data_IF_063635348687
#
_entry.id   IF_063635348687
#
_cell.length_a   1.000
_cell.length_b   1.000
_cell.length_c   1.000
_cell.angle_alpha   90.00
_cell.angle_beta   90.00
_cell.angle_gamma   90.00
#
_symmetry.space_group_name_H-M   'P 1'
#
loop_
_entity.id
_entity.type
_entity.pdbx_description
1 polymer ?
#
# COMPACT_ATOMS: atom_id res chain seq x y z
N UNK A 1 -7.90 14.80 -6.70
CA UNK A 1 -7.79 13.26 -5.83
C UNK A 1 -8.42 12.27 -7.27
N UNK A 2 -9.12 12.86 -7.89
CA UNK A 2 -9.98 11.89 -9.06
C UNK A 2 -9.14 11.23 -9.51
N UNK A 3 -7.68 11.21 -9.82
CA UNK A 3 -6.72 10.27 -11.20
C UNK A 3 -6.22 8.97 -10.15
N UNK A 4 -6.05 9.10 -8.85
CA UNK A 4 -5.52 8.01 -8.44
C UNK A 4 -6.48 6.46 -8.03
N UNK A 5 -7.57 6.98 -7.92
CA UNK A 5 -8.82 6.63 -7.68
C UNK A 5 -9.56 5.43 -8.79
N UNK A 6 -9.26 6.05 -10.21
CA UNK A 6 -9.43 5.65 -11.17
C UNK A 6 -8.47 4.37 -11.25
N UNK A 7 -7.46 4.74 -11.58
CA UNK A 7 -6.37 3.84 -11.44
C UNK A 7 -6.43 2.93 -10.62
N UNK A 8 -6.15 3.10 -9.31
CA UNK A 8 -6.25 1.80 -8.29
C UNK A 8 -7.35 0.98 -8.60
N UNK A 9 -8.96 1.26 -8.76
CA UNK A 9 -9.88 0.51 -9.59
C UNK A 9 -8.96 -0.37 -11.38
N UNK A 10 -8.78 0.08 -11.84
CA UNK A 10 -8.02 -0.57 -12.94
C UNK A 10 -6.67 -1.79 -12.29
N UNK A 11 -6.03 -1.25 -11.41
CA UNK A 11 -4.78 -1.82 -11.30
C UNK A 11 -5.47 -3.17 -10.70
N UNK A 12 -6.75 -3.08 -9.75
CA UNK A 12 -6.99 -4.22 -8.97
C UNK A 12 -7.54 -4.87 -9.78
N UNK A 13 -8.16 -4.33 -10.99
CA UNK A 13 -8.93 -5.62 -12.15
C UNK A 13 -7.56 -5.95 -12.90
N UNK A 14 -6.52 -5.81 -13.21
CA UNK A 14 -5.48 -6.11 -13.88
C UNK A 14 -5.02 -7.31 -12.70
N UNK A 15 -5.00 -6.66 -11.49
CA UNK A 15 -3.86 -7.85 -10.36
C UNK A 15 -4.74 -8.10 -9.13
N UNK A 16 -5.93 -8.89 -8.98
CA UNK A 16 -7.02 -8.73 -7.90
C UNK A 16 -6.49 -9.50 -6.86
N UNK A 17 -5.44 -9.62 -6.91
CA UNK A 17 -4.64 -10.46 -5.99
C UNK A 17 -3.03 -10.08 -6.05
N UNK A 18 -2.14 -10.68 -4.73
CA UNK A 18 -0.47 -10.56 -4.74
C UNK A 18 -0.32 -11.55 -5.79
N UNK A 19 -0.37 -12.86 -5.59
CA UNK A 19 -0.34 -13.69 -6.88
C UNK A 19 -0.07 -13.06 -8.18
N UNK A 20 -1.32 -12.75 -8.70
CA UNK A 20 -1.61 -12.17 -10.35
C UNK A 20 -0.37 -11.21 -10.27
N UNK A 21 -0.45 -10.01 -9.41
CA UNK A 21 0.38 -9.29 -9.30
C UNK A 21 2.24 -9.62 -9.55
N UNK A 22 2.36 -11.22 -9.20
CA UNK A 22 3.79 -11.71 -9.50
C UNK A 22 4.07 -11.87 -10.79
N UNK A 23 2.74 -12.05 -11.51
CA UNK A 23 2.67 -13.06 -12.93
C UNK A 23 2.23 -12.09 -13.82
N UNK A 24 1.48 -11.24 -13.74
CA UNK A 24 1.32 -10.24 -14.60
C UNK A 24 2.39 -9.46 -14.89
N UNK A 25 2.56 -9.19 -16.58
CA UNK A 25 3.78 -8.24 -17.09
C UNK A 25 4.22 -7.21 -16.93
N UNK A 26 5.22 -6.94 -16.04
CA UNK A 26 5.83 -5.51 -15.44
C UNK A 26 4.82 -4.25 -16.19
N UNK A 27 5.13 -4.42 -17.57
CA UNK A 27 4.94 -3.14 -18.33
C UNK A 27 3.30 -3.09 -18.59
N UNK A 28 2.66 -4.22 -18.36
CA UNK A 28 1.41 -4.03 -18.12
C UNK A 28 0.32 -3.32 -16.57
N UNK A 29 1.28 -3.56 -15.85
CA UNK A 29 1.54 -2.29 -14.68
C UNK A 29 1.79 -1.45 -14.84
N UNK A 30 2.89 -1.29 -15.99
CA UNK A 30 3.41 0.06 -15.73
C UNK A 30 2.27 0.88 -17.02
N UNK A 31 2.16 0.13 -18.11
CA UNK A 31 0.78 0.91 -18.60
C UNK A 31 -0.34 1.56 -18.08
N UNK A 32 -1.19 1.19 -16.53
CA UNK A 32 -2.38 0.91 -16.08
C UNK A 32 -1.88 2.32 -15.20
N UNK A 33 -0.41 2.47 -14.74
CA UNK A 33 -0.14 3.42 -13.78
C UNK A 33 0.19 4.74 -14.26
N UNK A 34 0.67 4.59 -15.75
CA UNK A 34 1.21 5.65 -16.28
C UNK A 34 1.41 7.15 -15.82
N UNK A 35 -0.36 7.16 -16.12
CA UNK A 35 -0.44 9.06 -15.62
C UNK A 35 -0.20 9.48 -14.10
N UNK A 36 0.12 8.39 -13.04
CA UNK A 36 0.77 8.72 -12.17
C UNK A 36 2.07 8.85 -11.80
N UNK A 37 2.92 9.40 -12.18
CA UNK A 37 4.27 9.50 -12.64
C UNK A 37 5.15 8.14 -11.77
N UNK A 38 6.34 8.17 -11.86
CA UNK A 38 7.49 7.43 -11.50
C UNK A 38 7.25 5.77 -12.12
N UNK A 39 5.98 5.44 -12.82
CA UNK A 39 5.54 4.10 -13.19
C UNK A 39 6.54 3.30 -13.57
N UNK A 40 7.46 3.05 -14.38
CA UNK A 40 8.79 2.05 -14.43
C UNK A 40 8.97 1.61 -13.14
N UNK A 41 9.65 2.49 -12.31
CA UNK A 41 9.99 2.12 -10.99
C UNK A 41 8.49 1.44 -9.79
N UNK A 42 7.65 2.38 -10.03
CA UNK A 42 6.51 1.49 -9.26
C UNK A 42 6.06 0.11 -9.43
N UNK A 43 5.91 0.14 -10.85
CA UNK A 43 5.46 -1.39 -11.74
C UNK A 43 6.47 -2.38 -11.04
N UNK A 44 7.83 -2.39 -11.26
CA UNK A 44 8.73 -3.14 -10.80
C UNK A 44 8.79 -3.68 -8.99
N UNK A 45 8.48 -2.66 -8.30
CA UNK A 45 8.07 -1.99 -6.61
C UNK A 45 6.69 -3.16 -5.90
N UNK A 46 5.97 -2.46 -7.12
CA UNK A 46 4.35 -3.47 -6.81
C UNK A 46 4.70 -5.03 -6.82
N UNK A 47 5.10 -5.20 -7.51
CA UNK A 47 5.58 -7.02 -8.11
C UNK A 47 6.47 -7.58 -7.43
N UNK A 48 7.38 -6.56 -6.72
CA UNK A 48 8.57 -7.07 -5.68
C UNK A 48 7.59 -7.19 -4.47
N UNK A 49 6.90 -6.12 -3.94
CA UNK A 49 6.22 -5.99 -3.05
C UNK A 49 5.15 -7.26 -2.76
N UNK A 50 4.49 -7.87 -3.46
CA UNK A 50 3.90 -8.78 -3.91
C UNK A 50 4.38 -10.04 -3.46
N UNK A 51 5.51 -10.38 -4.55
CA UNK A 51 6.80 -11.47 -4.10
C UNK A 51 7.26 -11.77 -2.28
N UNK A 52 6.99 -10.47 -1.95
CA UNK A 52 7.60 -10.71 -0.76
C UNK A 52 6.56 -10.53 0.40
N UNK A 53 5.38 -10.26 -0.23
CA UNK A 53 4.14 -10.62 1.07
C UNK A 53 3.52 -11.66 1.42
N UNK A 54 3.92 -12.44 0.00
CA UNK A 54 3.36 -13.74 -0.25
C UNK A 54 4.43 -14.88 0.23
N UNK A 55 6.07 -14.02 0.22
CA UNK A 55 6.43 -15.00 1.45
C UNK A 55 6.24 -14.95 2.85
N UNK A 56 6.45 -16.35 3.65
CA UNK A 56 6.56 -16.51 4.90
C UNK A 56 7.36 -15.82 6.25
N UNK A 57 8.73 -15.16 5.11
CA UNK A 57 9.59 -14.27 6.23
C UNK A 57 9.27 -13.39 6.89
N UNK A 58 8.32 -12.54 6.82
CA UNK A 58 8.39 -11.41 7.17
C UNK A 58 7.43 -11.76 8.66
N UNK A 59 7.49 -10.78 9.50
CA UNK A 59 6.92 -10.61 10.49
C UNK A 59 6.20 -8.97 10.86
N UNK A 60 6.79 -8.06 10.05
CA UNK A 60 6.25 -6.39 10.27
C UNK A 60 6.47 -6.14 8.84
N UNK A 61 5.56 -5.56 8.40
CA UNK A 61 5.11 -4.87 7.20
C UNK A 61 6.17 -3.97 6.30
N UNK A 62 7.05 -3.39 7.19
CA UNK A 62 8.01 -2.42 7.16
C UNK A 62 9.48 -3.56 6.48
N UNK A 63 9.10 -4.68 6.29
CA UNK A 63 10.54 -5.94 5.54
C UNK A 63 9.79 -5.89 4.32
N UNK A 64 8.57 -5.62 3.84
CA UNK A 64 8.31 -5.38 2.17
C UNK A 64 8.85 -4.32 1.79
N UNK A 65 9.24 -4.99 0.49
CA UNK A 65 9.89 -3.87 -0.43
C UNK A 65 8.18 -2.82 -0.50
N UNK A 66 9.00 -1.53 -0.65
CA UNK A 66 8.35 -0.64 -0.50
C UNK A 66 7.31 0.15 0.29
N UNK A 67 7.29 -0.55 1.53
CA UNK A 67 6.46 -0.12 2.77
C UNK A 67 7.65 0.16 3.44
N UNK A 68 7.09 1.99 3.73
CA UNK A 68 8.03 2.57 4.45
C UNK A 68 6.87 3.25 5.95
N UNK A 69 7.25 4.28 6.58
CA UNK A 69 6.24 4.57 7.76
C UNK A 69 4.88 4.64 7.67
N UNK A 70 4.79 5.55 6.59
CA UNK A 70 3.02 5.49 5.81
C UNK A 70 2.70 4.44 6.20
N UNK A 71 3.04 3.35 5.44
CA UNK A 71 2.45 1.93 4.96
C UNK A 71 2.27 1.23 5.65
N UNK A 72 3.37 1.16 6.87
CA UNK A 72 3.18 0.56 8.50
C UNK A 72 2.63 1.03 9.53
N UNK A 73 2.33 2.80 9.53
CA UNK A 73 1.32 3.40 10.68
C UNK A 73 -0.16 2.74 10.01
N UNK A 74 -0.02 3.32 8.47
CA UNK A 74 -1.64 2.59 8.19
C UNK A 74 -2.37 1.04 8.65
N UNK A 75 -1.25 0.23 8.09
CA UNK A 75 -1.34 -1.29 8.26
C UNK A 75 -1.81 -1.49 9.93
N UNK A 76 -1.00 -0.84 11.18
CA UNK A 76 -1.17 -1.06 12.41
C UNK A 76 -2.77 -0.15 12.55
N UNK A 77 -3.32 0.83 11.98
CA UNK A 77 -4.46 1.47 12.37
C UNK A 77 -5.70 0.77 11.83
N UNK A 78 -5.71 -0.03 10.27
CA UNK A 78 -7.17 0.11 9.66
C UNK A 78 -6.63 -1.60 9.71
N UNK A 79 -5.72 -2.50 9.80
CA UNK A 79 -5.98 -3.89 9.46
C UNK A 79 -6.07 -4.68 10.71
N UNK A 80 -4.81 -4.11 11.62
CA UNK A 80 -4.19 -4.65 12.64
C UNK A 80 -5.05 -3.90 14.12
N UNK A 81 -5.42 -3.23 13.87
CA UNK A 81 -5.92 -2.65 14.75
C UNK A 81 -5.23 -1.99 16.05
N UNK A 82 -3.86 -2.00 15.52
CA UNK A 82 -3.20 -1.44 17.02
C UNK A 82 -2.71 -0.29 16.45
N UNK A 83 -3.95 0.68 16.97
CA UNK A 83 -3.86 2.00 16.22
C UNK A 83 -3.50 3.37 17.50
N UNK A 84 -3.60 2.48 18.80
CA UNK A 84 -2.76 3.07 20.11
C UNK A 84 -0.96 2.82 20.10
N UNK A 85 -0.42 1.84 19.29
CA UNK A 85 0.73 1.70 19.55
C UNK A 85 1.69 2.28 18.30
N UNK A 86 0.86 3.03 17.69
CA UNK A 86 1.50 4.17 16.51
C UNK A 86 0.68 5.64 16.85
N UNK A 87 2.57 6.73 16.37
CA UNK A 87 2.08 7.89 16.01
C UNK A 87 2.22 7.96 14.85
N UNK A 88 1.40 8.08 13.58
CA UNK A 88 1.48 8.66 12.31
C UNK A 88 1.91 10.40 12.27
N UNK A 89 2.45 10.66 11.27
CA UNK A 89 3.37 12.04 10.84
C UNK A 89 2.50 12.41 9.48
N UNK A 90 2.13 11.71 8.51
CA UNK A 90 1.26 11.82 7.37
C UNK A 90 -0.02 12.76 7.89
N UNK A 91 -0.41 13.59 6.75
CA UNK A 91 -1.31 14.73 7.19
C UNK A 91 -2.57 14.28 7.23
N UNK A 92 -2.91 12.88 6.23
CA UNK A 92 -3.84 12.87 6.24
C UNK A 92 -4.78 11.45 7.78
N UNK A 93 -3.02 10.54 7.85
CA UNK A 93 -3.43 9.47 8.46
C UNK A 93 -3.64 10.34 10.00
N UNK A 94 -3.23 11.41 10.21
CA UNK A 94 -2.94 12.21 11.51
C UNK A 94 -4.20 12.07 12.05
N UNK A 95 -4.94 13.33 10.96
CA UNK A 95 -6.69 13.64 11.59
C UNK A 95 -7.76 12.24 12.27
N UNK A 96 -7.18 11.44 10.92
CA UNK A 96 -7.63 9.88 11.17
C UNK A 96 -7.08 9.41 12.71
N UNK A 97 -6.50 9.41 13.04
CA UNK A 97 -5.50 9.00 14.51
C UNK A 97 -6.05 9.84 15.45
N UNK A 98 -6.25 11.34 15.19
CA UNK A 98 -6.76 12.15 16.04
C UNK A 98 -8.06 12.11 16.31
N UNK A 99 -8.99 11.66 15.72
CA UNK A 99 -10.28 11.45 15.75
C UNK A 99 -10.61 9.97 16.48
N UNK A 100 -10.25 8.87 16.31
CA UNK A 100 -9.80 7.94 17.16
C UNK A 100 -9.22 8.42 18.50
N UNK A 101 -8.31 8.57 18.69
CA UNK A 101 -8.12 9.60 19.92
C UNK A 101 -8.98 10.32 21.10
N UNK A 102 -10.47 10.53 19.98
CA UNK A 102 -10.96 11.79 20.16
C UNK A 102 -11.91 10.65 21.04
N UNK A 103 -12.36 9.62 20.07
CA UNK A 103 -13.32 8.71 20.00
C UNK A 103 -13.14 7.81 21.50
N UNK A 104 -11.99 7.16 21.85
CA UNK A 104 -11.76 5.54 22.78
C UNK A 104 -11.06 6.84 23.55
N UNK A 105 -11.09 7.88 24.13
CA UNK A 105 -10.87 8.27 25.62
C UNK A 105 -12.17 8.78 26.37
#
# INVERSE_FOLDING_TARGET
MANAERVISKLFTLCPNAKIATEVATEEIEKVIRSLGLHRKRAVMLQRLSQDYLGESWTHVTQLHGVGKYGADAYAIFCTGNWDLVRPIDHMLVKYWEFLCRLLQ
#
